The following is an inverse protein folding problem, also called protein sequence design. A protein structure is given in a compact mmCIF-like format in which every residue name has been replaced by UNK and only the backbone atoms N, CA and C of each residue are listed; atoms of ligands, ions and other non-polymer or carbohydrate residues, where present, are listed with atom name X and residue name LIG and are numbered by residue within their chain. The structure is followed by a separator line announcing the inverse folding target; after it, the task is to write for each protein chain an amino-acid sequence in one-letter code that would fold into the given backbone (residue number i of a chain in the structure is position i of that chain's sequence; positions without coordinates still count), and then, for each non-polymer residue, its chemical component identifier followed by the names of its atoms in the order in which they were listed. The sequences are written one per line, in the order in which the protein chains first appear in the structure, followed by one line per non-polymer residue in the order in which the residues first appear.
data_IF_835307042256
#
_entry.id   IF_835307042256
#
_cell.length_a   1.000
_cell.length_b   1.000
_cell.length_c   1.000
_cell.angle_alpha   90.00
_cell.angle_beta   90.00
_cell.angle_gamma   90.00
#
_symmetry.space_group_name_H-M   'P 1'
#
loop_
_entity.id
_entity.type
_entity.pdbx_description
1 polymer ?
#
# COMPACT_ATOMS: atom_id res chain seq x y z
N UNK A 1 23.06 0.61 1.64
CA UNK A 1 22.15 -0.33 0.64
C UNK A 1 21.33 0.67 0.13
N UNK A 2 21.58 1.49 -1.24
CA UNK A 2 21.08 2.28 -1.81
C UNK A 2 19.08 2.03 -2.19
N UNK A 3 18.06 2.65 -1.51
CA UNK A 3 16.56 2.01 -1.75
C UNK A 3 16.29 1.92 -3.11
N UNK A 4 16.73 1.03 -3.67
CA UNK A 4 16.28 0.81 -5.11
C UNK A 4 14.51 -0.02 -4.88
N UNK A 5 13.72 0.95 -4.97
CA UNK A 5 12.48 0.75 -4.91
C UNK A 5 11.34 1.59 -4.13
N UNK A 6 11.23 2.77 -4.45
CA UNK A 6 10.49 4.03 -4.41
C UNK A 6 9.23 3.81 -5.78
N UNK A 7 8.66 2.80 -5.47
CA UNK A 7 7.38 3.30 -6.59
C UNK A 7 6.20 2.94 -5.89
N UNK A 8 6.04 2.93 -4.86
CA UNK A 8 5.29 2.72 -3.66
C UNK A 8 5.23 3.37 -2.68
N UNK A 9 5.00 4.94 -3.31
CA UNK A 9 4.97 6.27 -2.20
C UNK A 9 3.95 5.82 -1.03
N UNK A 10 4.78 6.04 0.13
CA UNK A 10 4.37 5.68 1.27
C UNK A 10 2.97 6.16 1.72
N UNK A 11 2.24 4.87 1.70
CA UNK A 11 0.42 4.46 2.24
C UNK A 11 0.85 5.45 3.31
N UNK A 12 0.66 6.88 3.68
CA UNK A 12 0.75 7.42 4.90
C UNK A 12 -0.83 7.66 5.73
N UNK A 13 -1.33 6.36 6.29
CA UNK A 13 -2.26 6.43 7.46
C UNK A 13 -2.35 7.54 8.01
N UNK A 14 -3.69 8.38 7.49
CA UNK A 14 -3.99 9.31 8.05
C UNK A 14 -4.54 9.02 9.49
N UNK A 15 -4.05 9.39 10.70
CA UNK A 15 -4.63 8.76 12.07
C UNK A 15 -5.89 9.45 11.97
N UNK A 16 -6.87 8.62 12.29
CA UNK A 16 -8.41 9.09 12.83
C UNK A 16 -8.14 8.99 14.28
N UNK A 17 -8.50 10.36 14.55
CA UNK A 17 -8.14 11.02 15.94
C UNK A 17 -9.84 10.17 16.60
N UNK A 18 -9.16 9.36 17.54
CA UNK A 18 -10.40 8.64 18.26
C UNK A 18 -10.76 10.02 19.39
N UNK A 19 -11.90 10.16 19.54
CA UNK A 19 -12.11 10.64 21.35
C UNK A 19 -12.08 10.22 22.61
N UNK A 20 -11.86 10.82 23.50
CA UNK A 20 -11.32 10.35 25.14
C UNK A 20 -12.49 9.85 25.55
N UNK A 21 -12.06 8.55 26.13
CA UNK A 21 -13.21 7.89 26.64
C UNK A 21 -11.90 7.45 27.80
N UNK A 22 -12.39 7.42 29.61
CA UNK A 22 -11.83 7.25 30.66
C UNK A 22 -11.86 5.72 30.89
N UNK A 23 -10.80 5.01 30.71
CA UNK A 23 -10.53 3.65 31.24
C UNK A 23 -11.18 3.19 32.69
N UNK A 24 -12.30 2.08 33.27
CA UNK A 24 -12.03 1.61 34.08
C UNK A 24 -11.37 0.44 33.73
N UNK A 25 -10.54 -0.26 35.00
CA UNK A 25 -9.89 -1.17 34.71
C UNK A 25 -10.64 -3.31 34.53
N UNK A 26 -11.77 -2.80 33.14
CA UNK A 26 -12.10 -4.19 33.02
C UNK A 26 -10.94 -5.18 32.34
N UNK A 27 -10.77 -6.19 32.42
CA UNK A 27 -9.44 -7.04 31.56
C UNK A 27 -9.07 -6.71 29.93
N UNK A 28 -8.22 -6.31 29.94
CA UNK A 28 -8.14 -5.38 28.36
C UNK A 28 -8.47 -7.28 27.18
N UNK A 29 -9.23 -6.42 26.62
CA UNK A 29 -9.62 -7.58 25.57
C UNK A 29 -9.03 -6.90 24.17
N UNK A 30 -8.89 -8.33 23.25
CA UNK A 30 -8.90 -8.12 22.17
C UNK A 30 -9.96 -6.74 21.49
N UNK A 31 -9.14 -5.67 21.05
CA UNK A 31 -9.88 -4.80 19.95
C UNK A 31 -10.20 -5.35 18.64
N UNK A 32 -10.52 -5.58 17.34
CA UNK A 32 -10.83 -5.95 16.47
C UNK A 32 -11.84 -4.18 15.90
N UNK A 33 -11.27 -3.87 14.60
CA UNK A 33 -11.81 -2.55 14.43
C UNK A 33 -11.92 -3.12 12.36
N UNK A 34 -12.98 -2.71 12.19
CA UNK A 34 -13.32 -2.78 10.58
C UNK A 34 -13.44 -1.69 9.98
N UNK A 35 -12.48 -1.10 9.07
CA UNK A 35 -13.23 0.33 8.31
C UNK A 35 -13.41 0.52 6.94
N UNK A 36 -14.45 0.65 6.58
CA UNK A 36 -14.85 0.93 5.23
C UNK A 36 -14.50 2.12 4.45
N UNK A 37 -13.76 2.48 3.35
CA UNK A 37 -13.28 3.81 2.91
C UNK A 37 -14.08 4.03 1.56
N UNK A 38 -14.48 4.77 0.83
CA UNK A 38 -15.26 5.08 -0.55
C UNK A 38 -14.63 6.47 -1.09
N UNK A 39 -14.30 6.28 -1.73
CA UNK A 39 -13.38 7.08 -2.95
C UNK A 39 -12.54 8.37 -2.13
N UNK A 40 -11.81 7.61 -1.72
CA UNK A 40 -10.54 8.35 -1.14
C UNK A 40 -9.36 8.38 -1.92
N UNK A 41 -8.74 9.87 -1.99
CA UNK A 41 -7.80 10.24 -2.70
C UNK A 41 -6.42 10.47 -2.43
N UNK A 42 -5.45 9.70 -2.84
CA UNK A 42 -4.19 10.15 -2.45
C UNK A 42 -3.16 10.60 -3.93
N UNK A 43 -2.43 11.09 -3.67
CA UNK A 43 -1.58 11.97 -5.09
C UNK A 43 0.40 12.24 -4.34
N UNK A 44 0.50 11.50 -5.09
CA UNK A 44 2.31 11.83 -4.45
C UNK A 44 3.31 11.62 -5.99
N UNK A 45 4.64 12.77 -5.68
CA UNK A 45 5.63 12.72 -6.93
C UNK A 45 5.98 11.06 -7.05
N UNK A 46 5.91 10.87 -8.47
CA UNK A 46 7.01 9.34 -8.18
C UNK A 46 7.89 9.58 -10.14
N UNK A 47 7.94 8.20 -10.23
CA UNK A 47 8.87 8.28 -11.58
C UNK A 47 8.03 7.40 -12.60
N UNK A 48 7.99 7.11 -13.40
CA UNK A 48 7.57 6.36 -14.48
C UNK A 48 8.45 5.03 -14.41
N UNK A 49 8.53 3.85 -14.24
CA UNK A 49 9.68 2.83 -14.80
C UNK A 49 9.99 2.58 -15.76
N UNK A 50 9.10 2.60 -16.81
CA UNK A 50 9.51 2.12 -18.01
C UNK A 50 10.31 3.77 -19.33
N UNK A 51 10.08 4.65 -19.14
CA UNK A 51 10.33 6.92 -19.59
C UNK A 51 11.46 6.73 -19.07
N UNK A 52 11.50 6.77 -17.25
CA UNK A 52 12.12 7.28 -16.16
C UNK A 52 11.61 8.98 -16.11
N UNK A 53 10.07 9.13 -16.84
CA UNK A 53 9.88 10.39 -16.58
C UNK A 53 9.27 10.76 -15.22
N UNK A 54 9.77 11.46 -14.54
CA UNK A 54 9.33 12.11 -13.59
C UNK A 54 7.53 12.87 -13.41
N UNK A 55 6.91 12.87 -12.38
CA UNK A 55 5.44 13.04 -12.32
C UNK A 55 4.72 13.03 -11.42
N UNK A 56 3.02 12.95 -11.77
CA UNK A 56 2.54 12.86 -9.94
C UNK A 56 1.82 11.65 -10.42
N UNK A 57 1.85 10.79 -9.32
CA UNK A 57 0.85 9.81 -9.21
C UNK A 57 -0.23 9.95 -8.39
N UNK A 58 -1.28 9.27 -8.76
CA UNK A 58 -2.92 9.99 -8.05
C UNK A 58 -3.61 8.08 -8.44
N UNK A 59 -4.21 7.86 -6.91
CA UNK A 59 -5.20 6.91 -6.62
C UNK A 59 -6.23 7.24 -6.52
N UNK A 60 -7.28 6.65 -6.85
CA UNK A 60 -9.03 7.30 -6.03
C UNK A 60 -9.05 5.53 -5.50
N UNK A 61 -9.40 5.23 -4.60
CA UNK A 61 -9.49 3.71 -4.36
C UNK A 61 -10.79 3.69 -3.07
N UNK A 62 -11.84 2.70 -3.20
CA UNK A 62 -12.17 1.89 -1.88
C UNK A 62 -11.93 0.88 -1.52
N UNK A 63 -11.83 0.64 -0.26
CA UNK A 63 -11.63 -0.63 0.67
C UNK A 63 -12.22 -1.03 1.81
N UNK A 64 -12.11 -1.98 2.15
CA UNK A 64 -12.10 -2.60 3.67
C UNK A 64 -10.36 -2.84 4.15
N UNK A 65 -10.31 -2.60 5.90
CA UNK A 65 -9.28 -2.28 6.26
C UNK A 65 -10.08 -3.41 7.87
N UNK A 66 -8.93 -4.48 8.11
CA UNK A 66 -9.28 -4.79 8.99
C UNK A 66 -7.90 -4.76 10.10
N UNK A 67 -8.14 -4.29 11.36
CA UNK A 67 -7.10 -4.29 12.21
C UNK A 67 -8.13 -5.17 13.42
N UNK A 68 -7.20 -5.93 14.33
CA UNK A 68 -7.31 -6.63 15.53
C UNK A 68 -5.64 -6.42 16.60
N UNK A 69 -6.21 -5.29 17.80
CA UNK A 69 -5.12 -5.48 18.63
C UNK A 69 -5.56 -6.37 19.68
N UNK A 70 -4.41 -6.92 20.70
CA UNK A 70 -4.06 -7.74 21.45
C UNK A 70 -3.47 -7.10 23.23
N UNK A 71 -4.08 -6.90 23.71
CA UNK A 71 -3.34 -5.96 25.35
C UNK A 71 -1.69 -6.51 25.64
N UNK A 72 -1.47 -8.03 24.90
CA UNK A 72 -0.10 -7.93 25.29
C UNK A 72 0.61 -7.62 24.03
N UNK A 73 0.04 -6.75 22.60
CA UNK A 73 0.69 -5.96 21.95
C UNK A 73 0.59 -7.35 20.88
N UNK A 74 0.61 -7.96 20.11
CA UNK A 74 0.01 -8.95 19.25
C UNK A 74 -1.03 -8.37 18.52
N UNK A 75 -0.37 -8.03 17.14
CA UNK A 75 -1.37 -7.17 16.25
C UNK A 75 -1.64 -7.73 14.84
N UNK A 76 -3.18 -7.74 14.43
CA UNK A 76 -3.06 -8.28 12.66
C UNK A 76 -3.43 -6.69 12.17
N UNK A 77 -3.78 -6.45 10.80
CA UNK A 77 -4.01 -5.66 9.70
C UNK A 77 -4.14 -6.39 8.47
N UNK A 78 -5.24 -5.52 7.89
CA UNK A 78 -5.00 -6.01 6.20
C UNK A 78 -5.79 -4.66 5.50
N UNK A 79 -5.77 -4.82 4.67
CA UNK A 79 -6.58 -4.23 3.85
C UNK A 79 -6.49 -4.78 2.10
N UNK A 80 -8.10 -4.40 1.29
CA UNK A 80 -8.22 -4.91 0.47
C UNK A 80 -8.74 -3.28 -0.21
N UNK A 81 -7.66 -3.45 -1.43
CA UNK A 81 -8.10 -2.14 -1.73
C UNK A 81 -8.98 -2.27 -3.64
N UNK A 82 -9.28 -1.20 -4.10
CA UNK A 82 -9.90 -1.42 -5.44
C UNK A 82 -9.71 0.38 -6.09
N UNK A 83 -9.45 0.64 -7.08
CA UNK A 83 -8.99 2.35 -7.73
C UNK A 83 -9.06 2.46 -8.66
N UNK A 84 -9.19 3.66 -8.85
CA UNK A 84 -8.27 4.37 -10.19
C UNK A 84 -6.49 4.38 -10.08
N UNK A 85 -5.96 4.44 -11.03
CA UNK A 85 -4.46 5.08 -10.96
C UNK A 85 -4.21 5.96 -11.92
N UNK A 86 -3.71 6.76 -11.77
CA UNK A 86 -3.05 7.74 -12.79
C UNK A 86 -1.29 8.40 -12.68
N UNK A 87 -0.90 8.52 -14.22
CA UNK A 87 0.25 8.64 -13.62
C UNK A 87 -0.07 10.47 -14.87
N UNK A 88 0.49 11.26 -14.18
CA UNK A 88 0.34 12.80 -14.89
C UNK A 88 2.13 13.19 -15.28
N UNK A 89 3.23 13.33 -16.49
CA UNK A 89 4.03 13.29 -16.18
C UNK A 89 4.24 14.99 -15.94
N UNK A 90 5.93 15.40 -15.41
CA UNK A 90 5.80 16.73 -15.75
C UNK A 90 6.02 17.18 -16.91
N UNK A 91 6.77 16.26 -17.96
CA UNK A 91 7.01 17.06 -19.04
C UNK A 91 5.82 16.53 -19.89
N UNK A 92 4.90 17.88 -20.28
CA UNK A 92 3.80 17.67 -20.77
C UNK A 92 3.97 16.69 -22.34
N UNK A 93 5.10 16.77 -22.76
CA UNK A 93 4.93 15.94 -24.41
C UNK A 93 5.40 14.28 -24.40
N UNK A 94 5.11 14.07 -22.35
CA UNK A 94 5.42 12.72 -22.21
C UNK A 94 3.80 11.87 -21.97
N UNK A 95 4.06 10.77 -22.47
CA UNK A 95 2.32 9.97 -22.12
C UNK A 95 1.56 10.58 -21.14
N UNK A 96 0.93 10.51 -20.17
CA UNK A 96 0.02 10.63 -19.21
C UNK A 96 -0.15 8.76 -19.59
N UNK A 97 -0.74 8.32 -18.22
CA UNK A 97 -1.28 7.25 -18.12
C UNK A 97 -2.27 6.71 -16.81
N UNK A 98 -3.54 6.18 -17.47
CA UNK A 98 -4.25 5.66 -16.51
C UNK A 98 -5.41 4.49 -16.54
N UNK A 99 -5.80 4.24 -15.39
CA UNK A 99 -6.11 3.03 -15.61
C UNK A 99 -7.04 2.47 -14.24
N UNK A 100 -6.81 1.24 -13.79
CA UNK A 100 -7.54 0.61 -12.26
C UNK A 100 -6.69 0.07 -11.93
N UNK A 101 -6.39 -0.09 -10.44
CA UNK A 101 -5.80 -0.83 -9.56
C UNK A 101 -6.52 -1.73 -9.12
N UNK A 102 -5.60 -3.29 -8.00
CA UNK A 102 -6.51 -3.54 -6.82
C UNK A 102 -5.35 -4.13 -6.22
N UNK A 103 -5.40 -4.18 -4.57
CA UNK A 103 -4.07 -4.15 -3.70
C UNK A 103 -4.74 -5.14 -2.52
N UNK A 104 -4.20 -5.92 -2.44
CA UNK A 104 -4.12 -6.45 -0.40
C UNK A 104 -3.05 -6.56 -0.07
N UNK A 105 -3.27 -6.02 1.32
CA UNK A 105 -1.87 -5.96 1.81
C UNK A 105 -2.11 -6.22 3.80
N UNK A 106 -1.47 -7.51 4.07
CA UNK A 106 -1.77 -7.40 5.36
C UNK A 106 -0.16 -7.58 6.21
N UNK A 107 -0.15 -7.35 7.78
CA UNK A 107 0.91 -7.60 8.68
C UNK A 107 0.41 -8.07 9.90
N UNK A 108 0.92 -8.89 10.33
CA UNK A 108 0.79 -9.69 11.34
C UNK A 108 2.26 -9.61 12.62
N UNK A 109 1.89 -8.69 13.59
CA UNK A 109 2.97 -8.49 14.77
C UNK A 109 2.98 -8.88 15.97
N UNK A 110 3.52 -9.30 16.53
CA UNK A 110 3.85 -9.75 18.26
C UNK A 110 4.90 -9.02 18.38
N UNK A 111 5.10 -8.88 19.53
CA UNK A 111 6.45 -8.53 20.34
C UNK A 111 8.05 -8.31 19.39
N UNK A 112 8.13 -9.60 19.12
CA UNK A 112 9.00 -10.18 18.82
C UNK A 112 9.13 -10.48 17.45
N UNK A 113 8.26 -10.70 16.48
CA UNK A 113 7.93 -10.96 15.41
C UNK A 113 7.26 -9.88 14.39
N UNK A 114 7.29 -9.91 13.60
CA UNK A 114 6.68 -8.99 11.79
C UNK A 114 6.64 -9.77 10.85
N UNK A 115 5.31 -9.49 10.28
CA UNK A 115 5.34 -10.18 8.61
C UNK A 115 4.51 -9.02 7.96
N UNK A 116 5.15 -8.91 7.22
CA UNK A 116 4.12 -7.84 5.70
C UNK A 116 3.81 -8.84 4.95
N UNK A 117 3.02 -8.90 4.08
CA UNK A 117 2.43 -9.32 2.87
C UNK A 117 1.41 -8.23 2.13
N UNK A 118 2.11 -8.14 1.02
CA UNK A 118 1.61 -7.04 -0.70
C UNK A 118 1.23 -7.73 -1.64
N UNK A 119 0.34 -8.07 -2.01
CA UNK A 119 -0.21 -8.06 -4.02
C UNK A 119 -0.72 -6.61 -4.37
N UNK A 120 -0.01 -6.35 -5.36
CA UNK A 120 -0.01 -4.87 -6.23
C UNK A 120 -0.76 -5.55 -7.52
N UNK A 121 -1.55 -4.87 -8.55
CA UNK A 121 -1.91 -4.81 -9.93
C UNK A 121 -2.54 -4.12 -10.19
N UNK A 122 -1.80 -3.71 -11.33
CA UNK A 122 -2.74 -2.29 -12.22
C UNK A 122 -2.02 -2.40 -13.71
N UNK A 123 -3.12 -2.14 -14.79
CA UNK A 123 -3.24 -1.75 -15.97
C UNK A 123 -3.52 -0.57 -16.37
N UNK A 124 -2.75 0.19 -16.66
CA UNK A 124 -2.84 1.53 -17.54
C UNK A 124 -3.03 1.84 -19.03
N UNK A 125 -3.35 2.60 -19.66
CA UNK A 125 -3.58 2.91 -20.93
C UNK A 125 -2.88 4.21 -20.95
N UNK A 126 -1.95 4.79 -22.31
CA UNK A 126 -1.37 5.94 -22.29
C UNK A 126 -1.98 6.93 -22.81
N UNK A 127 -1.93 7.97 -23.36
CA UNK A 127 -2.64 8.99 -24.41
C UNK A 127 -2.01 8.75 -25.09
N UNK A 128 -0.67 7.66 -25.63
CA UNK A 128 -0.09 7.64 -26.49
C UNK A 128 -0.87 5.90 -27.10
N UNK A 129 -1.63 5.79 -26.46
CA UNK A 129 -2.28 4.19 -27.31
C UNK A 129 -1.18 3.35 -26.61
N UNK A 130 -0.34 3.41 -25.78
CA UNK A 130 0.51 2.38 -25.32
C UNK A 130 0.06 1.97 -24.14
N UNK A 131 0.32 0.57 -23.14
CA UNK A 131 -0.31 -0.34 -22.35
C UNK A 131 1.01 -0.44 -21.69
N UNK A 132 0.67 -0.15 -20.10
CA UNK A 132 1.56 -0.63 -18.70
C UNK A 132 0.99 -1.33 -17.92
N UNK A 133 1.67 -2.30 -17.63
CA UNK A 133 1.36 -3.19 -16.31
C UNK A 133 1.99 -3.46 -15.18
N UNK A 134 1.93 -3.81 -14.21
CA UNK A 134 2.64 -3.81 -12.86
C UNK A 134 1.89 -5.14 -12.55
N UNK A 135 2.26 -5.88 -12.10
CA UNK A 135 2.22 -7.10 -11.14
C UNK A 135 3.26 -6.98 -10.12
N UNK A 136 2.75 -7.51 -8.91
CA UNK A 136 3.57 -7.21 -7.94
C UNK A 136 3.37 -8.45 -6.52
N UNK A 137 4.11 -9.09 -5.78
CA UNK A 137 4.21 -10.16 -4.84
C UNK A 137 5.26 -9.67 -3.94
N UNK A 138 4.88 -9.22 -2.53
CA UNK A 138 5.93 -8.93 -1.43
C UNK A 138 5.25 -9.88 -0.19
N UNK A 139 6.73 -9.67 0.47
CA UNK A 139 6.99 -10.92 1.82
C UNK A 139 8.06 -10.46 2.44
N UNK A 140 7.82 -10.11 3.90
CA UNK A 140 8.92 -9.75 4.08
C UNK A 140 8.42 -10.46 5.72
N UNK A 141 9.24 -10.75 6.57
CA UNK A 141 9.34 -10.48 7.90
C UNK A 141 10.60 -10.70 8.98
N UNK A 142 10.79 -10.27 10.24
CA UNK A 142 11.80 -11.02 11.03
C UNK A 142 11.23 -11.80 12.10
N UNK A 143 12.05 -12.80 12.46
CA UNK A 143 11.29 -13.52 13.49
C UNK A 143 12.55 -13.06 15.07
N UNK A 144 12.05 -13.34 16.45
CA UNK A 144 12.41 -13.55 17.78
C UNK A 144 13.88 -14.16 17.52
N UNK A 145 14.48 -14.74 16.86
CA UNK A 145 15.71 -15.59 16.84
C UNK A 145 16.68 -14.15 15.86
N UNK A 146 16.18 -12.62 15.40
CA UNK A 146 16.82 -12.40 14.29
C UNK A 146 16.65 -12.50 12.88
N UNK A 147 16.22 -13.81 12.65
CA UNK A 147 16.41 -14.34 11.09
C UNK A 147 15.40 -13.21 10.26
N UNK A 148 15.39 -12.86 9.43
CA UNK A 148 15.08 -11.73 8.99
C UNK A 148 14.89 -12.99 6.93
N UNK A 149 14.02 -12.43 6.35
CA UNK A 149 13.24 -12.83 5.12
C UNK A 149 13.12 -11.51 4.79
N UNK A 150 13.16 -11.33 2.82
CA UNK A 150 12.28 -10.04 2.17
C UNK A 150 12.92 -11.17 1.12
N UNK A 151 11.11 -10.69 0.11
CA UNK A 151 11.89 -10.52 -1.30
C UNK A 151 10.45 -9.69 -1.78
N UNK A 152 10.46 -9.47 -2.69
CA UNK A 152 9.47 -8.30 -3.72
C UNK A 152 9.76 -8.50 -5.16
N UNK A 153 8.66 -8.97 -5.96
CA UNK A 153 8.58 -9.79 -7.51
C UNK A 153 7.61 -9.43 -7.89
N UNK A 154 8.19 -7.62 -8.02
CA UNK A 154 7.54 -6.84 -9.53
C UNK A 154 7.73 -7.19 -10.83
N UNK A 155 7.05 -7.05 -11.24
CA UNK A 155 7.11 -7.72 -13.36
C UNK A 155 6.69 -6.23 -13.84
N UNK A 156 6.95 -5.70 -14.89
CA UNK A 156 6.46 -4.66 -15.26
C UNK A 156 6.70 -4.96 -16.92
N UNK A 157 5.24 -4.45 -17.67
CA UNK A 157 5.51 -4.69 -18.67
C UNK A 157 5.46 -3.33 -18.92
N UNK A 158 6.30 -2.87 -19.99
CA UNK A 158 6.56 -1.51 -20.41
C UNK A 158 6.00 -1.44 -21.88
N UNK A 159 5.69 0.01 -22.68
CA UNK A 159 5.35 -0.31 -24.40
C UNK A 159 6.55 -0.89 -25.15
#
# INVERSE_FOLDING_TARGET
MKRLGSLLGALTLAAVAGGVLTASPAEARATTETIHVTNVTESNPDVNPCSGATGTVSMTYSGVFHSTELPNGTSWFTGTLHGTFSFVPDDATQPSYAGKFTAWFGDENNLRNEVEHETFRVKLLGTDGSVLMAHETAHMGTSASGLSFSFDKIRITCP
#
